data_IF_900855851887
#
_entry.id   IF_900855851887
#
_cell.length_a   1.000
_cell.length_b   1.000
_cell.length_c   1.000
_cell.angle_alpha   90.00
_cell.angle_beta   90.00
_cell.angle_gamma   90.00
#
_symmetry.space_group_name_H-M   'P 1'
#
loop_
_entity.id
_entity.type
_entity.pdbx_description
1 polymer ?
#
# COMPACT_ATOMS: atom_id res chain seq x y z
N UNK A 1 -6.13 35.58 2.84
CA UNK A 1 -6.02 34.75 3.08
C UNK A 1 -5.49 33.15 2.87
N UNK A 2 -4.62 33.07 1.39
CA UNK A 2 -4.93 31.70 0.12
C UNK A 2 -4.52 30.68 1.42
N UNK A 3 -5.09 29.66 1.45
CA UNK A 3 -4.91 28.04 1.99
C UNK A 3 -3.82 27.87 0.73
N UNK A 4 -2.57 27.76 1.21
CA UNK A 4 -1.61 26.82 0.32
C UNK A 4 -1.71 24.95 0.69
N UNK A 5 -3.09 24.69 0.21
CA UNK A 5 -3.38 23.27 0.16
C UNK A 5 -2.54 22.42 -0.82
N UNK A 6 -1.27 22.29 -0.63
CA UNK A 6 -0.66 21.52 -1.63
C UNK A 6 -1.17 19.66 -1.60
N UNK A 7 -1.80 19.39 -2.57
CA UNK A 7 -2.47 18.22 -2.67
C UNK A 7 -1.88 16.68 -2.86
N UNK A 8 -0.88 16.55 -2.45
CA UNK A 8 0.29 15.27 -2.21
C UNK A 8 0.42 14.91 -0.67
N UNK A 9 0.28 14.08 -0.34
CA UNK A 9 -0.56 13.06 0.79
C UNK A 9 1.32 13.27 1.54
N UNK A 10 1.32 13.16 2.46
CA UNK A 10 2.37 13.47 3.31
C UNK A 10 2.69 11.82 3.90
N UNK A 11 4.32 11.52 3.52
CA UNK A 11 4.67 10.00 3.60
C UNK A 11 5.36 10.11 4.78
N UNK A 12 5.58 8.82 5.34
CA UNK A 12 5.89 8.53 6.58
C UNK A 12 7.53 8.80 6.64
N UNK A 13 8.13 9.15 7.74
CA UNK A 13 9.38 10.04 8.67
C UNK A 13 10.46 8.53 7.83
N UNK A 14 11.13 7.94 7.23
CA UNK A 14 11.94 6.96 6.82
C UNK A 14 12.67 6.48 8.29
N UNK A 15 13.15 7.52 9.04
CA UNK A 15 14.17 7.08 10.16
C UNK A 15 12.49 6.56 11.80
N UNK A 16 11.54 7.12 11.79
CA UNK A 16 10.83 6.63 12.79
C UNK A 16 9.57 6.46 12.57
N UNK A 17 9.28 6.11 11.29
CA UNK A 17 7.94 5.75 10.49
C UNK A 17 6.91 6.81 10.91
N UNK A 18 6.93 7.91 11.74
CA UNK A 18 5.90 8.77 11.65
C UNK A 18 5.29 9.72 10.36
N UNK A 19 4.30 9.62 10.34
CA UNK A 19 4.01 10.98 9.01
C UNK A 19 4.55 11.56 9.05
N UNK A 20 4.86 12.83 8.25
CA UNK A 20 5.34 13.70 8.15
C UNK A 20 4.59 14.86 7.86
N UNK A 21 5.02 16.44 8.68
CA UNK A 21 4.03 17.21 8.68
C UNK A 21 5.08 18.60 7.92
N UNK A 22 3.30 19.27 7.54
CA UNK A 22 3.98 20.79 6.80
C UNK A 22 4.20 21.08 8.15
N UNK A 23 4.73 22.75 7.84
CA UNK A 23 4.92 23.47 8.80
C UNK A 23 5.09 25.10 7.98
N UNK A 24 4.96 26.26 8.50
CA UNK A 24 4.76 27.49 8.38
C UNK A 24 6.51 27.81 9.41
N UNK A 25 7.44 28.71 8.30
CA UNK A 25 7.92 29.55 9.14
C UNK A 25 8.26 30.38 9.47
N UNK A 26 8.86 30.51 11.18
CA UNK A 26 8.39 32.05 11.45
C UNK A 26 9.85 32.56 11.94
N UNK A 27 11.21 31.98 11.01
CA UNK A 27 11.92 32.81 11.21
C UNK A 27 12.04 33.72 10.38
N UNK A 28 13.18 34.61 10.76
CA UNK A 28 12.96 36.07 9.53
C UNK A 28 13.25 35.94 8.35
N UNK A 29 14.31 34.77 8.03
CA UNK A 29 14.88 34.94 6.60
C UNK A 29 13.88 33.77 5.48
N UNK A 30 13.06 33.22 6.42
CA UNK A 30 12.34 32.29 5.78
C UNK A 30 10.68 32.36 5.95
N UNK A 31 10.20 33.54 6.45
CA UNK A 31 8.81 33.67 7.64
C UNK A 31 7.77 33.66 6.24
N UNK A 32 6.91 32.63 6.81
CA UNK A 32 5.80 32.32 6.04
C UNK A 32 6.42 31.11 5.07
N UNK A 33 7.77 31.01 4.69
CA UNK A 33 7.99 29.58 3.68
C UNK A 33 7.14 28.66 4.51
N UNK A 34 7.02 27.20 3.12
CA UNK A 34 6.23 25.58 4.02
C UNK A 34 7.30 25.15 3.18
N UNK A 35 7.46 24.17 4.79
CA UNK A 35 8.20 23.02 5.00
C UNK A 35 7.68 21.69 5.38
N UNK A 36 8.44 20.77 5.01
CA UNK A 36 7.77 19.30 5.33
C UNK A 36 8.92 18.17 6.28
N UNK A 37 8.68 18.70 7.56
CA UNK A 37 9.67 17.80 8.57
C UNK A 37 8.85 16.88 9.34
N UNK A 38 9.91 15.93 9.65
CA UNK A 38 9.61 15.19 11.01
C UNK A 38 8.97 15.93 12.39
N UNK A 39 8.13 15.30 13.12
CA UNK A 39 7.24 15.57 14.46
C UNK A 39 8.43 15.35 15.20
N UNK A 40 9.24 13.87 15.06
CA UNK A 40 10.12 13.94 15.98
C UNK A 40 11.44 14.67 15.64
N UNK A 41 11.89 15.38 15.09
CA UNK A 41 12.69 16.51 14.69
C UNK A 41 12.53 18.04 15.72
N UNK A 42 13.27 17.53 16.82
CA UNK A 42 13.22 18.45 17.77
C UNK A 42 14.39 19.23 18.49
N UNK A 43 14.67 20.40 17.92
CA UNK A 43 15.45 21.60 17.60
C UNK A 43 16.69 21.45 18.89
N UNK A 44 17.64 21.03 19.00
CA UNK A 44 18.92 21.08 19.68
C UNK A 44 19.13 19.04 20.35
N UNK A 45 18.32 18.64 19.93
CA UNK A 45 18.39 17.09 20.45
C UNK A 45 19.28 16.45 19.29
N UNK A 46 20.54 15.82 19.34
CA UNK A 46 20.94 15.01 17.57
C UNK A 46 20.57 13.68 17.87
N UNK A 47 19.82 13.35 19.06
CA UNK A 47 19.52 11.42 18.93
C UNK A 47 17.57 12.21 17.99
N UNK A 48 17.70 12.69 17.88
CA UNK A 48 16.22 13.38 17.10
C UNK A 48 16.11 12.98 15.43
N UNK A 49 14.96 13.00 15.18
CA UNK A 49 15.22 12.55 13.59
C UNK A 49 15.33 14.12 12.78
N UNK A 50 16.83 14.17 12.06
CA UNK A 50 17.36 14.95 10.93
C UNK A 50 16.25 15.63 10.05
N UNK A 51 14.61 15.41 9.73
CA UNK A 51 14.30 15.43 8.14
C UNK A 51 13.62 16.43 8.60
N UNK A 52 13.91 17.63 7.27
CA UNK A 52 13.40 19.18 7.41
C UNK A 52 13.66 19.01 5.65
N UNK A 53 12.77 19.62 5.20
CA UNK A 53 12.97 19.90 3.47
C UNK A 53 11.74 20.78 2.99
N UNK A 54 12.20 21.83 2.12
CA UNK A 54 11.24 22.62 1.44
C UNK A 54 10.39 22.08 1.09
N UNK A 55 8.98 22.57 0.40
CA UNK A 55 7.78 21.87 -0.11
C UNK A 55 8.39 21.76 -1.52
N UNK A 56 9.76 22.52 -2.93
CA UNK A 56 9.77 21.94 -4.03
C UNK A 56 10.62 20.41 -3.41
N UNK A 57 11.31 20.31 -1.89
CA UNK A 57 12.32 19.52 -2.34
C UNK A 57 11.48 18.47 -2.08
N UNK A 58 10.33 18.50 -1.16
CA UNK A 58 9.93 17.29 -1.07
C UNK A 58 9.30 16.63 -2.53
N UNK A 59 8.62 17.72 -3.04
CA UNK A 59 7.98 17.24 -4.21
C UNK A 59 8.81 16.29 -5.26
N UNK A 60 10.24 17.26 -5.16
CA UNK A 60 11.25 16.44 -6.32
C UNK A 60 11.53 14.87 -5.91
N UNK A 61 11.17 14.91 -4.18
CA UNK A 61 11.65 13.68 -3.92
C UNK A 61 10.73 12.55 -4.02
N UNK A 62 9.29 13.04 -3.93
CA UNK A 62 8.05 12.31 -4.60
C UNK A 62 8.66 12.24 -6.09
N UNK A 63 8.84 12.76 -7.08
CA UNK A 63 8.56 12.62 -8.35
C UNK A 63 9.94 11.36 -8.39
N UNK A 64 10.69 10.70 -7.63
CA UNK A 64 11.78 9.79 -7.82
C UNK A 64 11.58 8.64 -7.22
N UNK A 65 10.56 7.81 -8.04
CA UNK A 65 9.77 6.35 -7.46
C UNK A 65 11.55 5.49 -6.75
N UNK A 66 12.20 5.69 -7.38
CA UNK A 66 13.49 4.30 -7.10
C UNK A 66 14.09 4.55 -6.02
N UNK A 67 14.51 5.95 -5.34
CA UNK A 67 14.54 6.59 -3.98
C UNK A 67 13.85 6.43 -3.04
N UNK A 68 12.41 5.85 -3.24
CA UNK A 68 11.28 5.61 -2.35
C UNK A 68 11.38 3.91 -1.51
N UNK A 69 11.96 3.28 -2.71
CA UNK A 69 12.34 1.74 -2.64
C UNK A 69 13.06 1.31 -1.75
N UNK A 70 14.54 2.61 -2.00
CA UNK A 70 15.75 2.47 -1.16
C UNK A 70 15.59 3.20 0.38
N UNK A 71 14.69 4.23 0.26
CA UNK A 71 14.20 4.57 1.66
C UNK A 71 13.62 3.46 2.43
N UNK A 72 12.77 3.00 2.22
CA UNK A 72 12.02 2.08 2.87
C UNK A 72 12.62 0.73 2.37
N UNK A 73 14.13 0.71 2.36
CA UNK A 73 14.90 -0.95 2.35
C UNK A 73 16.00 0.19 3.30
N UNK A 74 16.57 0.71 3.30
CA UNK A 74 16.65 1.61 4.48
C UNK A 74 16.36 1.38 5.68
N UNK A 75 14.82 1.70 6.00
CA UNK A 75 14.01 1.57 7.20
C UNK A 75 14.20 -0.12 7.76
N UNK A 76 14.97 -0.76 7.14
CA UNK A 76 15.09 -2.16 7.70
C UNK A 76 16.91 -2.56 8.06
N UNK A 77 17.62 -1.56 7.44
CA UNK A 77 18.98 -1.09 7.91
C UNK A 77 20.00 -0.79 9.15
N UNK A 78 18.94 0.36 9.69
CA UNK A 78 19.42 1.29 10.59
C UNK A 78 19.49 0.40 11.79
N UNK A 79 20.59 -0.68 12.11
CA UNK A 79 21.08 -1.47 13.66
C UNK A 79 22.03 -1.89 13.58
N UNK A 80 23.15 -0.94 13.55
CA UNK A 80 24.52 -1.58 14.55
C UNK A 80 25.91 -1.70 13.22
N UNK A 81 26.57 -1.25 13.07
CA UNK A 81 28.22 -1.89 12.21
C UNK A 81 27.97 -3.03 12.20
N UNK A 82 28.93 -3.75 11.24
CA UNK A 82 29.52 -4.92 11.48
C UNK A 82 28.54 -5.93 10.68
N UNK A 83 29.19 -6.49 9.25
CA UNK A 83 28.75 -8.01 9.12
C UNK A 83 28.29 -8.06 7.36
N UNK A 84 29.15 -8.22 6.76
CA UNK A 84 29.43 -8.43 5.23
C UNK A 84 28.59 -9.97 4.58
N UNK A 85 27.75 -10.42 5.71
CA UNK A 85 27.05 -11.76 5.16
C UNK A 85 26.09 -12.06 5.24
N UNK A 86 24.92 -10.85 5.58
CA UNK A 86 23.63 -10.58 5.87
C UNK A 86 23.00 -10.71 4.60
N UNK A 87 24.07 -9.90 3.41
CA UNK A 87 23.37 -9.04 2.14
C UNK A 87 22.89 -10.73 1.38
N UNK A 88 23.32 -11.79 1.07
CA UNK A 88 23.05 -13.30 0.35
C UNK A 88 21.57 -13.60 1.07
N UNK A 89 21.15 -14.01 2.28
CA UNK A 89 19.95 -13.59 2.56
C UNK A 89 18.97 -13.29 2.49
N UNK A 90 19.05 -12.17 2.05
CA UNK A 90 17.85 -10.70 1.89
C UNK A 90 17.52 -10.73 0.53
N UNK A 91 18.69 -11.05 -0.40
CA UNK A 91 18.45 -11.64 -1.73
C UNK A 91 17.31 -12.58 -2.26
N UNK A 92 17.89 -14.07 -1.18
CA UNK A 92 16.87 -14.98 -1.54
C UNK A 92 15.66 -15.01 -1.01
N UNK A 93 15.71 -14.26 0.50
CA UNK A 93 14.34 -13.74 0.96
C UNK A 93 13.41 -13.26 -0.23
N UNK A 94 13.98 -11.78 -0.73
CA UNK A 94 13.30 -11.12 -1.66
C UNK A 94 12.97 -12.12 -2.90
N UNK A 95 13.61 -13.05 -3.52
CA UNK A 95 13.53 -13.85 -4.57
C UNK A 95 11.87 -14.48 -3.81
N UNK A 96 12.40 -15.22 -2.98
CA UNK A 96 10.71 -16.16 -2.03
C UNK A 96 9.58 -14.91 -2.47
N UNK A 97 9.55 -14.26 -2.07
CA UNK A 97 8.43 -13.22 -1.78
C UNK A 97 7.98 -12.96 -2.93
N UNK A 98 8.90 -12.80 -4.23
CA UNK A 98 8.26 -12.65 -5.68
C UNK A 98 7.38 -13.73 -5.69
N UNK A 99 7.89 -14.98 -5.60
CA UNK A 99 7.91 -16.57 -6.29
C UNK A 99 6.35 -16.41 -5.47
N UNK A 100 6.09 -16.60 -3.98
CA UNK A 100 4.82 -16.13 -3.59
C UNK A 100 3.98 -15.26 -4.11
N UNK A 101 4.39 -14.26 -4.20
CA UNK A 101 3.42 -13.06 -4.99
C UNK A 101 2.69 -13.97 -6.22
N UNK A 102 3.81 -14.18 -6.91
CA UNK A 102 3.20 -14.61 -8.37
C UNK A 102 2.24 -16.27 -8.10
N UNK A 103 2.79 -17.08 -7.17
CA UNK A 103 1.95 -17.98 -6.76
C UNK A 103 0.18 -17.63 -6.51
N UNK A 104 0.24 -16.60 -5.47
CA UNK A 104 -1.03 -16.06 -4.70
C UNK A 104 -1.66 -15.46 -6.43
N UNK A 105 -1.09 -14.45 -7.04
CA UNK A 105 -1.63 -13.99 -8.32
C UNK A 105 -2.14 -14.83 -9.15
N UNK A 106 -1.47 -16.14 -9.39
CA UNK A 106 -2.50 -16.96 -10.39
C UNK A 106 -3.44 -17.56 -9.71
N UNK A 107 -3.46 -18.22 -8.04
CA UNK A 107 -4.06 -18.85 -7.60
C UNK A 107 -5.35 -18.09 -7.62
N UNK A 108 -5.16 -16.31 -7.44
CA UNK A 108 -6.57 -15.37 -7.68
C UNK A 108 -7.10 -15.87 -8.98
N UNK A 109 -6.25 -15.68 -10.02
CA UNK A 109 -6.72 -15.51 -11.26
C UNK A 109 -7.78 -17.39 -11.23
N UNK A 110 -6.90 -18.27 -10.79
CA UNK A 110 -7.90 -19.65 -11.04
C UNK A 110 -9.21 -19.62 -9.87
N UNK A 111 -9.27 -19.10 -8.95
CA UNK A 111 -10.61 -18.82 -8.20
C UNK A 111 -11.21 -18.00 -8.73
N UNK A 112 -10.42 -16.84 -9.88
CA UNK A 112 -12.15 -16.07 -10.40
C UNK A 112 -12.32 -16.67 -11.56
N UNK A 113 -12.15 -17.94 -12.04
CA UNK A 113 -12.59 -18.87 -12.84
C UNK A 113 -13.89 -19.77 -12.74
N UNK A 114 -12.89 -20.26 -11.51
CA UNK A 114 -13.85 -21.35 -10.46
C UNK A 114 -15.44 -20.12 -10.03
N UNK A 115 -15.06 -19.03 -9.29
CA UNK A 115 -15.95 -18.29 -9.23
C UNK A 115 -17.39 -18.04 -10.30
N UNK A 116 -16.28 -17.51 -11.29
CA UNK A 116 -17.27 -17.45 -12.85
C UNK A 116 -18.09 -19.08 -13.03
N UNK A 117 -17.20 -20.15 -13.28
CA UNK A 117 -18.38 -21.44 -12.83
C UNK A 117 -19.54 -21.70 -12.34
N UNK A 118 -18.86 -21.10 -11.14
CA UNK A 118 -19.75 -21.89 -9.93
C UNK A 118 -20.96 -20.91 -10.13
N UNK A 119 -21.30 -19.49 -10.88
CA UNK A 119 -22.48 -18.74 -10.93
C UNK A 119 -23.31 -19.00 -11.93
N UNK A 120 -22.54 -19.91 -13.10
CA UNK A 120 -22.97 -20.42 -14.39
C UNK A 120 -24.00 -21.81 -13.48
N UNK A 121 -23.22 -22.44 -12.82
CA UNK A 121 -23.90 -23.61 -12.47
C UNK A 121 -25.08 -23.49 -11.71
N UNK A 122 -24.93 -22.32 -10.63
CA UNK A 122 -26.00 -22.26 -9.80
C UNK A 122 -27.39 -21.53 -10.51
N UNK A 123 -26.38 -21.07 -11.86
CA UNK A 123 -28.26 -20.54 -12.81
C UNK A 123 -28.95 -21.66 -13.48
N UNK A 124 -27.90 -22.87 -13.87
CA UNK A 124 -28.15 -23.39 -14.97
C UNK A 124 -29.20 -24.82 -13.23
N UNK A 125 -28.96 -24.77 -12.41
CA UNK A 125 -29.33 -25.78 -11.52
C UNK A 125 -30.63 -25.00 -10.89
N UNK A 126 -30.82 -23.61 -11.05
CA UNK A 126 -32.47 -23.09 -10.85
C UNK A 126 -33.24 -23.08 -11.80
N UNK A 127 -32.93 -22.91 -13.25
CA UNK A 127 -33.47 -23.35 -14.01
C UNK A 127 -34.14 -24.83 -14.27
N UNK A 128 -33.05 -26.10 -13.51
CA UNK A 128 -33.46 -27.45 -13.69
C UNK A 128 -34.95 -27.91 -12.71
N UNK A 129 -34.31 -26.81 -11.76
CA UNK A 129 -34.90 -26.91 -10.33
C UNK A 129 -36.85 -26.25 -10.79
N UNK A 130 -36.19 -25.38 -11.32
CA UNK A 130 -37.86 -24.66 -11.90
C UNK A 130 -38.65 -25.70 -13.00
N UNK A 131 -38.20 -26.44 -13.81
CA UNK A 131 -38.54 -26.83 -14.85
C UNK A 131 -39.00 -28.42 -14.08
N UNK A 132 -38.33 -28.94 -12.98
CA UNK A 132 -38.69 -30.38 -12.44
C UNK A 132 -40.05 -29.75 -11.46
N UNK A 133 -40.24 -28.46 -10.22
CA UNK A 133 -41.09 -28.10 -9.79
C UNK A 133 -42.28 -27.41 -11.09
N UNK A 134 -42.33 -27.03 -11.85
CA UNK A 134 -42.96 -26.81 -13.02
C UNK A 134 -44.11 -28.23 -13.13
N UNK A 135 -43.21 -29.19 -13.86
CA UNK A 135 -43.98 -30.36 -13.88
C UNK A 135 -44.42 -31.15 -13.24
N UNK A 136 -43.89 -31.29 -11.76
CA UNK A 136 -44.63 -31.85 -10.98
C UNK A 136 -46.38 -31.47 -10.66
N UNK A 137 -45.79 -29.74 -10.47
CA UNK A 137 -47.61 -29.40 -10.27
C UNK A 137 -48.11 -29.35 -11.48
N UNK A 138 -48.07 -29.38 -12.50
CA UNK A 138 -48.74 -29.76 -13.82
C UNK A 138 -49.57 -30.96 -14.06
N UNK A 139 -48.46 -32.01 -13.34
CA UNK A 139 -49.00 -33.46 -13.14
C UNK A 139 -50.39 -33.56 -11.92
N UNK A 140 -49.85 -32.70 -10.73
CA UNK A 140 -50.99 -32.95 -10.11
C UNK A 140 -52.19 -31.96 -10.16
N UNK A 141 -52.59 -31.32 -11.15
CA UNK A 141 -53.40 -30.26 -11.18
C UNK A 141 -54.02 -31.10 -12.33
N UNK A 142 -53.50 -32.00 -13.24
CA UNK A 142 -53.77 -32.76 -14.08
C UNK A 142 -54.82 -33.74 -14.30
N UNK A 143 -55.19 -33.69 -12.25
CA UNK A 143 -55.48 -34.81 -11.83
C UNK A 143 -56.75 -34.71 -10.57
N UNK A 144 -56.31 -33.29 -10.57
CA UNK A 144 -57.99 -32.75 -10.02
C UNK A 144 -58.93 -32.22 -11.20
#
# INVERSE_FOLDING_TARGET
MGGFQSPHPLLNCSKCGVQLVRIISKQRATFGQAFVKCPNNIKGDPTTCGIIMSEAQYEAWLRKPEQQQQIQSKMYLCSGEGGHESIDHILDLKEELNEVKQKLDSVVADLWVVKVQVQKMKMDYVVVAAVCVGVAIGCLMSKL
#
